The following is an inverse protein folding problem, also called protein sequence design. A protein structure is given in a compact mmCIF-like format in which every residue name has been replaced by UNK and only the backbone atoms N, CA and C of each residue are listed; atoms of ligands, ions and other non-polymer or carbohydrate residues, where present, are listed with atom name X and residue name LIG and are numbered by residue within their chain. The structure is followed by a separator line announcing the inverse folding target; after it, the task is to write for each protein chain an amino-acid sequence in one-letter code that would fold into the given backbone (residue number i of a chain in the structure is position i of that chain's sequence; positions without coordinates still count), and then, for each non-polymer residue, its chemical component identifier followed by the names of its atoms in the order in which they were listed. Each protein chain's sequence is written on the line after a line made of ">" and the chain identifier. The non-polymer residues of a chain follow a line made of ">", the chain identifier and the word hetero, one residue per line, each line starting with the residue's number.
data_IF_339056682560
#
_entry.id   IF_339056682560
#
_cell.length_a   1.000
_cell.length_b   1.000
_cell.length_c   1.000
_cell.angle_alpha   90.00
_cell.angle_beta   90.00
_cell.angle_gamma   90.00
#
_symmetry.space_group_name_H-M   'P 1'
#
loop_
_entity.id
_entity.type
_entity.pdbx_description
1 polymer ?
#
# COMPACT_ATOMS: atom_id res chain seq x y z
N UNK A 1 -4.07 15.61 -60.54
CA UNK A 1 -3.21 16.51 -59.19
C UNK A 1 -3.98 16.03 -57.79
N UNK A 2 -4.41 14.74 -57.53
CA UNK A 2 -5.61 14.75 -55.94
C UNK A 2 -4.99 13.14 -55.35
N UNK A 3 -3.69 12.70 -55.45
CA UNK A 3 -3.91 11.03 -54.99
C UNK A 3 -2.28 11.33 -54.46
N UNK A 4 -1.83 12.42 -54.10
CA UNK A 4 0.07 12.34 -53.73
C UNK A 4 -0.24 13.12 -51.86
N UNK A 5 -1.42 13.18 -51.97
CA UNK A 5 -1.65 13.98 -50.04
C UNK A 5 -1.80 13.09 -49.39
N UNK A 6 -2.56 12.01 -49.76
CA UNK A 6 -2.82 10.81 -48.61
C UNK A 6 -2.02 9.76 -48.00
N UNK A 7 -0.74 9.79 -48.93
CA UNK A 7 0.28 8.70 -48.52
C UNK A 7 1.35 9.29 -47.38
N UNK A 8 1.44 10.60 -47.78
CA UNK A 8 2.27 11.32 -46.80
C UNK A 8 1.75 11.28 -45.30
N UNK A 9 0.54 10.99 -44.91
CA UNK A 9 0.16 11.72 -43.57
C UNK A 9 -0.21 10.00 -43.18
N UNK A 10 -0.10 8.64 -43.95
CA UNK A 10 -0.27 7.73 -43.03
C UNK A 10 1.15 7.70 -42.21
N UNK A 11 2.60 7.51 -43.20
CA UNK A 11 3.72 7.46 -42.77
C UNK A 11 4.02 8.28 -41.69
N UNK A 12 3.52 9.26 -41.09
CA UNK A 12 4.04 10.35 -39.90
C UNK A 12 3.47 9.43 -38.87
N UNK A 13 2.54 8.68 -38.45
CA UNK A 13 1.88 8.18 -37.80
C UNK A 13 2.19 6.91 -37.20
N UNK A 14 2.96 6.72 -38.23
CA UNK A 14 3.44 5.57 -37.77
C UNK A 14 4.95 5.28 -37.20
N UNK A 15 5.63 6.58 -37.43
CA UNK A 15 6.83 6.91 -37.39
C UNK A 15 6.94 7.51 -35.56
N UNK A 16 5.32 8.07 -35.29
CA UNK A 16 5.46 8.69 -33.89
C UNK A 16 5.24 7.37 -32.96
N UNK A 17 4.59 6.25 -33.39
CA UNK A 17 4.82 5.35 -32.39
C UNK A 17 5.90 4.37 -32.83
N UNK A 18 6.56 4.80 -33.39
CA UNK A 18 8.03 3.77 -32.99
C UNK A 18 9.34 4.63 -32.29
N UNK A 19 8.99 5.97 -31.90
CA UNK A 19 10.20 6.55 -31.24
C UNK A 19 9.91 6.35 -29.75
N UNK A 20 8.50 6.00 -29.79
CA UNK A 20 8.03 5.89 -28.16
C UNK A 20 8.14 4.48 -27.88
N UNK A 21 8.97 3.61 -28.60
CA UNK A 21 9.16 2.14 -27.75
C UNK A 21 10.62 2.17 -27.21
N UNK A 22 11.44 3.16 -26.73
CA UNK A 22 12.83 2.53 -26.51
C UNK A 22 13.04 3.70 -25.31
N UNK A 23 12.29 4.36 -24.98
CA UNK A 23 12.68 5.36 -23.64
C UNK A 23 12.16 4.48 -22.44
N UNK A 24 13.84 4.41 -21.97
CA UNK A 24 13.98 3.51 -20.76
C UNK A 24 12.36 4.57 -19.67
N UNK A 25 11.67 4.24 -18.28
CA UNK A 25 11.07 4.37 -17.83
C UNK A 25 11.65 5.51 -16.93
N UNK A 26 11.06 6.45 -16.92
CA UNK A 26 11.72 7.82 -15.49
C UNK A 26 12.00 7.59 -14.77
N UNK A 27 11.43 6.07 -14.21
CA UNK A 27 11.55 5.96 -12.24
C UNK A 27 12.89 4.97 -12.22
N UNK A 28 13.27 4.59 -13.40
CA UNK A 28 14.15 3.14 -13.16
C UNK A 28 15.59 3.96 -13.13
N UNK A 29 16.35 3.50 -12.42
CA UNK A 29 18.03 3.74 -12.03
C UNK A 29 18.86 2.89 -13.14
N UNK A 30 19.66 3.12 -14.05
CA UNK A 30 20.51 2.57 -14.79
C UNK A 30 22.16 2.31 -14.12
N UNK A 31 22.66 1.46 -13.87
CA UNK A 31 24.40 1.11 -13.96
C UNK A 31 24.78 0.73 -14.40
N UNK A 32 25.56 0.84 -15.68
CA UNK A 32 26.28 -0.11 -16.12
C UNK A 32 25.52 -1.29 -17.10
N UNK A 33 24.42 -0.39 -17.88
CA UNK A 33 23.17 -0.99 -18.54
C UNK A 33 22.72 -1.85 -17.60
N UNK A 34 22.65 -2.43 -16.66
CA UNK A 34 21.19 -2.53 -16.12
C UNK A 34 20.80 -2.13 -14.88
N UNK A 35 19.45 -2.39 -15.00
CA UNK A 35 18.21 -1.74 -13.78
C UNK A 35 18.69 -2.38 -12.50
N UNK A 36 19.49 -0.89 -11.80
CA UNK A 36 19.85 -0.75 -10.80
C UNK A 36 19.37 -0.63 -9.22
N UNK A 37 18.40 1.25 -9.59
CA UNK A 37 17.41 1.45 -8.36
C UNK A 37 16.72 1.79 -8.98
N UNK A 38 15.67 2.23 -8.30
CA UNK A 38 14.45 2.97 -8.84
C UNK A 38 14.19 4.60 -8.18
N UNK A 39 13.52 5.10 -8.53
CA UNK A 39 13.15 7.04 -7.89
C UNK A 39 11.65 7.59 -7.97
N UNK A 40 10.89 7.96 -6.63
CA UNK A 40 9.67 8.50 -7.80
C UNK A 40 10.01 8.89 -8.51
N UNK A 41 8.53 9.60 -9.09
CA UNK A 41 8.18 10.93 -10.05
C UNK A 41 8.41 12.09 -9.65
N UNK A 42 8.30 13.33 -10.69
CA UNK A 42 9.05 14.10 -10.17
C UNK A 42 7.75 15.22 -9.58
N UNK A 43 8.02 16.26 -8.61
CA UNK A 43 6.91 16.56 -8.26
C UNK A 43 6.78 16.22 -6.67
N UNK A 44 6.99 15.22 -6.63
CA UNK A 44 6.42 15.05 -4.97
C UNK A 44 7.97 15.71 -3.95
N UNK A 45 7.80 15.58 -2.59
CA UNK A 45 8.64 16.27 -1.73
C UNK A 45 9.93 15.19 -1.35
N UNK A 46 10.96 15.75 -1.43
CA UNK A 46 12.59 14.99 -1.46
C UNK A 46 13.02 15.38 0.01
N UNK A 47 13.25 14.42 0.67
CA UNK A 47 13.89 14.38 1.92
C UNK A 47 15.43 15.44 1.91
N UNK A 48 15.94 15.97 2.94
CA UNK A 48 17.02 16.86 2.82
C UNK A 48 17.89 15.41 2.88
N UNK A 49 19.16 15.88 1.82
CA UNK A 49 20.02 14.57 2.17
C UNK A 49 20.62 14.80 2.89
N UNK A 50 21.63 15.66 3.33
CA UNK A 50 21.91 15.95 5.05
C UNK A 50 21.10 15.62 6.19
N UNK A 51 20.10 15.36 5.57
CA UNK A 51 19.03 14.83 7.26
C UNK A 51 19.73 13.38 7.99
N UNK A 52 19.84 13.54 8.96
CA UNK A 52 20.91 12.19 9.94
C UNK A 52 19.64 11.89 10.47
N UNK A 53 19.01 10.65 10.94
CA UNK A 53 18.11 10.11 11.89
C UNK A 53 19.10 10.00 13.13
N UNK A 54 18.15 10.67 14.18
CA UNK A 54 18.48 10.81 15.60
C UNK A 54 17.66 9.41 16.27
N UNK A 55 18.95 8.73 16.84
CA UNK A 55 17.75 7.02 17.06
C UNK A 55 17.83 7.57 18.34
N UNK A 56 18.66 8.38 19.66
CA UNK A 56 18.51 8.52 20.84
C UNK A 56 17.61 9.44 21.51
N UNK A 57 17.31 10.91 20.35
CA UNK A 57 16.12 11.11 20.68
C UNK A 57 14.82 11.18 20.19
N UNK A 58 14.51 10.00 18.88
CA UNK A 58 14.11 9.44 18.56
C UNK A 58 13.21 8.11 19.96
N UNK A 59 14.41 7.51 20.54
CA UNK A 59 13.92 6.74 21.91
C UNK A 59 13.48 7.45 22.83
N UNK A 60 14.03 8.62 23.16
CA UNK A 60 13.53 8.72 24.53
C UNK A 60 11.94 9.88 24.16
N UNK A 61 11.91 10.44 23.03
CA UNK A 61 10.23 10.93 22.72
C UNK A 61 9.92 9.50 22.79
N UNK A 62 9.76 8.55 22.12
CA UNK A 62 8.56 7.62 21.92
C UNK A 62 8.45 6.71 23.26
N UNK A 63 9.05 7.09 24.33
CA UNK A 63 8.93 6.83 25.67
C UNK A 63 7.99 7.58 26.13
N UNK A 64 8.00 8.88 25.72
CA UNK A 64 6.37 9.55 26.40
C UNK A 64 5.18 9.03 26.15
N UNK A 65 5.16 8.48 24.81
CA UNK A 65 4.25 8.03 24.22
C UNK A 65 3.55 7.32 24.76
N UNK A 66 2.20 7.40 25.36
CA UNK A 66 1.12 6.33 25.62
C UNK A 66 0.78 5.60 24.81
N UNK A 67 0.42 3.93 25.63
CA UNK A 67 -0.35 3.01 24.44
C UNK A 67 -2.00 3.32 24.94
N UNK A 68 -2.50 4.14 24.28
CA UNK A 68 -3.70 4.31 25.04
C UNK A 68 -4.66 4.01 23.60
N UNK A 69 -5.29 3.38 23.56
CA UNK A 69 -6.84 3.09 22.69
C UNK A 69 -7.81 2.25 23.05
N UNK A 70 -9.08 2.89 22.57
CA UNK A 70 -10.08 2.01 23.05
C UNK A 70 -10.49 0.77 23.12
N UNK A 71 -10.87 0.24 24.01
CA UNK A 71 -10.58 -1.40 24.55
C UNK A 71 -11.57 -2.21 23.20
N UNK A 72 -12.81 -1.49 22.62
CA UNK A 72 -13.32 -1.56 21.10
C UNK A 72 -12.74 -2.06 19.79
N UNK A 73 -11.47 -1.24 20.05
CA UNK A 73 -10.50 -1.09 18.94
C UNK A 73 -10.38 -2.33 18.12
N UNK A 74 -10.33 -3.47 19.54
CA UNK A 74 -10.01 -4.63 18.28
C UNK A 74 -11.14 -5.94 18.99
N UNK A 75 -11.34 -7.00 18.19
CA UNK A 75 -12.64 -7.32 18.22
C UNK A 75 -11.90 -8.73 18.42
N UNK A 76 -12.64 -9.34 19.27
CA UNK A 76 -12.16 -10.93 20.15
C UNK A 76 -12.24 -11.57 18.85
N UNK A 77 -11.10 -12.56 19.24
CA UNK A 77 -10.66 -13.67 18.41
C UNK A 77 -11.58 -14.72 17.74
N UNK A 78 -12.90 -15.02 19.01
CA UNK A 78 -13.64 -15.92 18.53
C UNK A 78 -14.63 -15.30 18.06
N UNK A 79 -15.14 -13.73 18.39
CA UNK A 79 -16.18 -13.08 17.18
C UNK A 79 -15.72 -12.91 15.78
N UNK A 80 -14.00 -12.96 16.02
CA UNK A 80 -13.88 -12.78 14.19
C UNK A 80 -14.00 -13.56 13.88
N UNK A 81 -13.77 -15.24 14.40
CA UNK A 81 -13.64 -16.48 13.38
C UNK A 81 -15.51 -16.52 12.82
N UNK A 82 -16.58 -16.49 14.21
CA UNK A 82 -17.69 -16.38 13.91
C UNK A 82 -18.29 -15.43 12.87
N UNK A 83 -17.43 -14.59 12.52
CA UNK A 83 -18.11 -13.55 11.58
C UNK A 83 -17.24 -14.18 10.29
N UNK A 84 -16.03 -14.99 10.04
CA UNK A 84 -15.59 -14.87 8.92
C UNK A 84 -16.33 -16.36 8.32
N UNK A 85 -17.24 -17.01 9.42
CA UNK A 85 -18.33 -18.27 8.53
C UNK A 85 -19.46 -17.81 8.39
N UNK A 86 -19.98 -17.08 9.49
CA UNK A 86 -21.08 -15.67 8.55
C UNK A 86 -21.01 -15.05 7.50
N UNK A 87 -19.87 -14.67 6.56
CA UNK A 87 -19.64 -13.93 5.79
C UNK A 87 -19.05 -14.79 4.64
N UNK A 88 -18.83 -16.02 4.81
CA UNK A 88 -18.00 -16.91 3.63
C UNK A 88 -18.22 -17.14 2.51
N UNK A 89 -19.93 -16.50 2.45
CA UNK A 89 -20.36 -16.24 0.48
C UNK A 89 -20.84 -15.04 0.44
N UNK A 90 -20.26 -14.15 1.34
CA UNK A 90 -20.31 -12.49 1.23
C UNK A 90 -18.84 -12.14 0.30
N UNK A 91 -18.85 -10.96 -0.72
CA UNK A 91 -17.58 -10.33 -0.83
C UNK A 91 -17.54 -9.01 0.38
N UNK A 92 -16.54 -8.83 0.93
CA UNK A 92 -16.34 -8.19 2.19
C UNK A 92 -14.66 -7.41 2.24
N UNK A 93 -14.50 -6.80 3.29
CA UNK A 93 -13.06 -6.22 3.53
C UNK A 93 -12.94 -6.96 5.55
N UNK A 94 -11.79 -7.23 5.37
CA UNK A 94 -11.55 -7.50 7.19
C UNK A 94 -10.08 -6.66 6.93
N UNK A 95 -10.24 -6.38 8.50
CA UNK A 95 -8.76 -5.75 8.74
C UNK A 95 -8.02 -6.22 9.45
N UNK A 96 -7.07 -6.69 9.13
CA UNK A 96 -6.17 -7.63 10.23
C UNK A 96 -5.33 -7.26 11.02
N UNK A 97 -4.71 -6.12 10.44
CA UNK A 97 -3.58 -4.76 11.23
C UNK A 97 -2.44 -3.94 10.49
N UNK A 98 -2.11 -2.62 10.81
CA UNK A 98 -1.73 -1.79 10.17
C UNK A 98 -1.61 -1.98 8.53
N UNK A 99 -1.19 -2.19 7.01
CA UNK A 99 -1.78 -2.83 5.92
C UNK A 99 -1.84 -3.54 5.80
N UNK A 100 -2.02 -4.64 6.70
CA UNK A 100 -3.13 -6.04 6.08
C UNK A 100 -4.01 -6.23 6.28
N UNK A 101 -5.16 -6.36 5.12
CA UNK A 101 -6.70 -6.87 5.04
C UNK A 101 -6.30 -8.09 4.17
N UNK A 102 -8.01 -8.40 4.55
CA UNK A 102 -8.23 -9.52 3.87
C UNK A 102 -9.56 -8.80 2.99
N UNK A 103 -9.41 -8.85 1.44
CA UNK A 103 -10.95 -8.44 0.51
C UNK A 103 -10.93 -9.30 -0.47
N UNK A 104 -12.19 -9.95 0.43
CA UNK A 104 -13.29 -11.03 -0.78
C UNK A 104 -13.93 -10.46 -1.67
N UNK A 105 -13.60 -10.83 -2.74
CA UNK A 105 -14.53 -10.38 -4.13
C UNK A 105 -14.68 -11.92 -5.00
N UNK A 106 -16.02 -11.58 -4.82
CA UNK A 106 -16.57 -13.18 -5.17
C UNK A 106 -15.76 -14.76 -4.44
N UNK A 107 -15.83 -15.03 -5.57
CA UNK A 107 -14.24 -16.21 -5.49
C UNK A 107 -13.14 -16.28 -5.00
N UNK A 108 -12.36 -15.29 -4.87
CA UNK A 108 -11.50 -14.66 -4.87
C UNK A 108 -11.08 -14.06 -3.48
N UNK A 109 -10.06 -14.22 -2.79
CA UNK A 109 -9.84 -13.98 -2.01
C UNK A 109 -8.51 -13.40 -1.62
N UNK A 110 -7.85 -12.34 -1.53
CA UNK A 110 -6.84 -11.34 -1.56
C UNK A 110 -6.42 -11.20 -0.62
N UNK A 111 -4.97 -10.85 -0.25
CA UNK A 111 -4.28 -10.53 1.57
C UNK A 111 -3.40 -9.33 0.99
N UNK A 112 -3.58 -8.33 1.75
CA UNK A 112 -2.67 -7.23 1.37
C UNK A 112 -1.43 -6.83 2.51
N UNK A 113 -0.06 -7.58 1.95
CA UNK A 113 1.25 -6.76 2.88
C UNK A 113 1.30 -7.60 4.56
N UNK A 114 0.75 -8.68 4.15
CA UNK A 114 0.60 -9.71 5.38
C UNK A 114 2.13 -9.72 6.49
N UNK A 115 1.67 -8.82 7.74
CA UNK A 115 2.82 -9.58 9.11
C UNK A 115 2.56 -10.02 9.94
N UNK A 116 2.40 -11.42 10.57
CA UNK A 116 1.84 -11.85 11.39
C UNK A 116 3.21 -11.81 12.56
N UNK A 117 4.14 -11.34 12.56
CA UNK A 117 5.15 -11.01 13.46
C UNK A 117 4.89 -10.39 14.60
N UNK A 118 5.32 -10.50 15.68
CA UNK A 118 4.91 -9.73 16.71
C UNK A 118 5.85 -8.61 16.85
N UNK A 119 6.83 -8.27 15.95
CA UNK A 119 7.45 -6.81 15.42
C UNK A 119 7.75 -6.87 14.17
N UNK A 120 8.21 -5.92 13.50
CA UNK A 120 8.14 -5.11 12.45
C UNK A 120 9.72 -4.85 12.21
N UNK A 121 10.37 -6.05 12.14
CA UNK A 121 11.95 -6.02 12.18
C UNK A 121 12.74 -7.30 11.44
N UNK A 122 14.22 -7.29 11.46
CA UNK A 122 14.39 -9.35 11.55
C UNK A 122 15.00 -10.19 12.50
N UNK A 123 14.03 -10.92 12.63
CA UNK A 123 14.40 -12.09 13.58
C UNK A 123 13.17 -10.98 15.01
N UNK A 124 13.84 -10.78 15.92
CA UNK A 124 13.27 -10.17 17.68
C UNK A 124 13.41 -8.57 17.31
N UNK A 125 14.24 -8.05 16.60
CA UNK A 125 14.20 -6.53 16.12
C UNK A 125 13.11 -5.42 15.55
N UNK A 126 13.60 -4.82 16.12
CA UNK A 126 12.72 -3.49 15.63
C UNK A 126 11.58 -3.08 16.11
N UNK A 127 10.22 -2.78 15.57
CA UNK A 127 9.27 -2.05 16.22
C UNK A 127 8.11 -3.01 16.78
N UNK A 128 8.22 -3.39 18.15
CA UNK A 128 6.77 -4.04 18.74
C UNK A 128 5.89 -4.04 18.45
N UNK A 129 4.70 -4.55 18.04
CA UNK A 129 3.42 -4.55 17.69
C UNK A 129 3.15 -4.37 19.53
N UNK A 130 2.10 -3.76 19.47
CA UNK A 130 0.92 -3.41 21.12
C UNK A 130 -0.04 -4.18 20.77
N UNK A 131 -0.54 -4.74 19.79
CA UNK A 131 -1.69 -5.53 19.17
C UNK A 131 -1.39 -6.76 18.71
N UNK A 132 -1.50 -8.02 18.85
CA UNK A 132 -1.30 -9.02 18.01
C UNK A 132 -2.35 -8.79 17.22
N UNK A 133 -2.19 -9.81 15.58
CA UNK A 133 -3.16 -9.87 14.77
C UNK A 133 -4.32 -10.88 15.42
N UNK A 134 -5.50 -10.62 14.64
CA UNK A 134 -6.72 -11.24 15.30
C UNK A 134 -7.15 -12.73 14.68
N UNK A 135 -5.87 -12.90 14.15
CA UNK A 135 -5.82 -14.28 13.54
C UNK A 135 -4.47 -14.67 13.37
N UNK A 136 -4.16 -16.23 13.35
CA UNK A 136 -2.95 -16.58 13.07
C UNK A 136 -3.29 -17.27 11.42
N UNK A 137 -1.73 -17.18 10.99
CA UNK A 137 -1.46 -17.60 9.34
C UNK A 137 -2.75 -19.47 9.24
N UNK A 138 -3.05 -19.85 10.38
CA UNK A 138 -3.44 -21.23 10.74
C UNK A 138 -5.18 -21.19 9.97
N UNK A 139 -5.53 -19.67 10.40
CA UNK A 139 -6.84 -19.36 10.62
C UNK A 139 -7.20 -18.39 9.44
N UNK A 140 -6.26 -17.88 8.64
CA UNK A 140 -6.53 -16.85 7.29
C UNK A 140 -7.80 -17.65 6.21
N UNK A 141 -8.88 -17.53 6.13
CA UNK A 141 -9.30 -18.02 4.58
C UNK A 141 -8.36 -18.67 3.67
N UNK A 142 -8.76 -19.22 3.07
CA UNK A 142 -8.00 -19.50 1.38
C UNK A 142 -7.78 -18.71 0.81
N UNK A 143 -6.13 -17.96 0.40
CA UNK A 143 -6.04 -17.15 -0.29
C UNK A 143 -5.64 -17.56 -1.52
N UNK A 144 -5.99 -16.82 -2.66
CA UNK A 144 -5.97 -16.69 -3.81
C UNK A 144 -4.88 -16.27 -4.61
N UNK A 145 -4.74 -14.83 -3.62
CA UNK A 145 -4.15 -13.49 -4.16
C UNK A 145 -3.45 -13.01 -3.35
N UNK A 146 -2.06 -12.56 -3.48
CA UNK A 146 -1.21 -12.28 -2.42
C UNK A 146 -0.58 -10.89 -2.99
N UNK A 147 -0.82 -9.61 -2.56
CA UNK A 147 -0.54 -8.26 -2.83
C UNK A 147 0.17 -8.18 -1.94
N UNK A 148 1.79 -7.58 -2.23
CA UNK A 148 2.66 -6.48 -1.83
C UNK A 148 3.14 -5.13 -2.01
N UNK A 149 3.10 -4.25 -1.74
CA UNK A 149 3.15 -2.99 -1.93
C UNK A 149 4.56 -2.59 -2.06
N UNK A 150 5.55 -2.87 -1.10
CA UNK A 150 7.05 -2.52 -0.92
C UNK A 150 7.62 -3.56 -0.09
N UNK A 151 8.96 -3.68 0.44
CA UNK A 151 9.37 -4.10 0.82
C UNK A 151 10.37 -3.73 2.55
N UNK A 152 9.61 -3.05 3.07
CA UNK A 152 9.88 -2.51 4.69
C UNK A 152 9.55 -3.40 5.25
N UNK A 153 9.64 -3.67 6.57
CA UNK A 153 9.61 -4.61 7.30
C UNK A 153 8.05 -4.85 8.14
N UNK A 154 7.50 -3.59 7.94
CA UNK A 154 6.25 -3.45 8.52
C UNK A 154 5.10 -3.88 7.64
N UNK A 155 5.56 -4.38 6.07
CA UNK A 155 4.26 -4.76 5.19
C UNK A 155 5.18 -6.05 4.43
N UNK A 156 6.32 -6.31 4.71
CA UNK A 156 6.73 -7.79 4.36
C UNK A 156 7.98 -8.34 5.32
N UNK A 157 7.20 -9.19 5.99
CA UNK A 157 7.94 -10.22 6.67
C UNK A 157 8.31 -11.89 5.81
N UNK A 158 9.84 -11.44 6.32
CA UNK A 158 10.30 -13.30 5.43
C UNK A 158 9.57 -14.21 5.93
N UNK A 159 9.35 -14.53 7.20
CA UNK A 159 8.88 -15.89 8.07
C UNK A 159 7.19 -15.62 7.67
N UNK A 160 6.41 -14.49 7.95
CA UNK A 160 5.30 -14.87 6.74
C UNK A 160 5.16 -15.35 5.54
N UNK A 161 5.94 -14.87 4.53
CA UNK A 161 6.63 -15.76 3.30
C UNK A 161 7.11 -16.78 3.05
N UNK A 162 7.54 -17.69 4.42
CA UNK A 162 7.95 -18.52 4.81
C UNK A 162 6.74 -19.53 4.63
N UNK A 163 6.25 -19.22 5.93
CA UNK A 163 5.33 -20.04 6.79
C UNK A 163 3.57 -19.99 6.12
N UNK A 164 3.66 -18.84 5.09
CA UNK A 164 2.18 -19.03 4.43
C UNK A 164 1.76 -20.25 4.04
N UNK A 165 0.11 -20.12 4.39
CA UNK A 165 -0.14 -21.75 3.87
C UNK A 165 -0.56 -22.04 2.47
N UNK A 166 -0.42 -20.49 1.58
CA UNK A 166 -1.17 -20.51 0.39
C UNK A 166 -0.13 -20.84 -0.52
N UNK A 167 0.68 -21.41 -0.80
CA UNK A 167 1.71 -21.36 -1.63
C UNK A 167 1.51 -21.25 -3.10
N UNK A 168 0.11 -21.89 -3.50
CA UNK A 168 -0.58 -21.41 -4.62
C UNK A 168 -1.09 -20.41 -5.30
N UNK A 169 -1.53 -19.61 -4.10
CA UNK A 169 -1.54 -18.39 -4.67
C UNK A 169 -0.98 -17.42 -5.13
N UNK A 170 -1.45 -16.53 -6.10
CA UNK A 170 -0.85 -15.94 -7.65
C UNK A 170 -0.20 -14.70 -6.57
N UNK A 171 0.75 -14.12 -6.73
CA UNK A 171 1.50 -13.29 -5.95
C UNK A 171 1.94 -11.95 -6.83
N UNK A 172 1.59 -10.94 -6.38
CA UNK A 172 1.60 -9.77 -7.36
C UNK A 172 2.70 -8.81 -6.27
N UNK A 173 3.97 -8.46 -7.11
CA UNK A 173 4.95 -7.31 -6.05
C UNK A 173 5.38 -6.86 -6.65
N UNK A 174 6.24 -5.64 -6.47
CA UNK A 174 7.03 -4.53 -7.78
C UNK A 174 8.24 -5.44 -7.53
N UNK A 175 8.84 -4.60 -9.20
CA UNK A 175 9.83 -5.38 -9.45
C UNK A 175 11.34 -5.43 -8.44
N UNK A 176 12.07 -6.35 -8.31
CA UNK A 176 12.90 -7.23 -7.91
C UNK A 176 12.84 -7.86 -6.02
N UNK A 177 11.83 -8.29 -6.31
CA UNK A 177 11.31 -8.58 -4.73
C UNK A 177 10.78 -10.04 -5.12
N UNK A 178 10.75 -10.68 -6.08
CA UNK A 178 10.37 -12.64 -6.19
C UNK A 178 11.39 -13.01 -6.00
N UNK A 179 12.30 -12.90 -6.17
CA UNK A 179 13.61 -13.96 -4.92
C UNK A 179 12.76 -14.19 -3.35
N UNK A 180 12.32 -13.41 -2.90
CA UNK A 180 11.93 -13.58 -1.63
C UNK A 180 10.71 -13.96 -1.33
N UNK A 181 10.04 -14.70 -2.67
CA UNK A 181 9.03 -15.81 -2.58
C UNK A 181 9.62 -16.95 -2.86
N UNK A 182 10.44 -17.62 -4.01
CA UNK A 182 10.73 -18.16 -4.73
C UNK A 182 11.84 -19.19 -4.35
N UNK A 183 12.38 -18.36 -3.19
CA UNK A 183 13.41 -19.25 -2.28
C UNK A 183 12.66 -19.40 -0.52
N UNK A 184 11.50 -19.40 -0.69
CA UNK A 184 10.58 -19.65 0.72
C UNK A 184 9.52 -20.59 0.00
N UNK A 185 9.15 -21.00 -1.15
CA UNK A 185 8.41 -22.08 -1.95
C UNK A 185 7.61 -21.80 -2.76
N UNK A 186 7.67 -20.65 -3.12
CA UNK A 186 6.55 -20.43 -4.17
C UNK A 186 6.99 -20.71 -5.50
N UNK A 187 6.41 -21.37 -6.36
CA UNK A 187 6.80 -21.45 -7.77
C UNK A 187 7.00 -19.83 -8.39
N UNK A 188 7.60 -20.46 -9.38
CA UNK A 188 8.13 -19.11 -10.77
C UNK A 188 7.14 -18.46 -11.27
N UNK A 189 5.98 -19.60 -11.64
CA UNK A 189 4.89 -19.24 -12.56
C UNK A 189 3.69 -18.53 -11.37
N UNK A 190 4.08 -18.33 -10.30
CA UNK A 190 2.83 -17.93 -9.31
C UNK A 190 2.96 -16.70 -9.11
N UNK A 191 4.60 -16.20 -8.99
CA UNK A 191 5.20 -15.26 -8.41
C UNK A 191 5.29 -13.92 -9.82
N UNK A 192 4.53 -12.82 -9.73
CA UNK A 192 4.88 -12.07 -10.92
C UNK A 192 5.02 -10.80 -10.25
N UNK A 193 6.46 -10.34 -10.66
CA UNK A 193 6.97 -9.14 -10.41
C UNK A 193 6.27 -7.89 -11.48
N UNK A 194 5.74 -6.85 -11.03
CA UNK A 194 5.08 -5.57 -11.56
C UNK A 194 6.15 -4.31 -11.72
N UNK A 195 6.30 -3.21 -12.82
CA UNK A 195 6.29 -2.42 -13.02
C UNK A 195 5.00 -1.19 -12.54
N UNK A 196 5.33 -0.24 -12.63
CA UNK A 196 4.49 1.12 -12.89
C UNK A 196 3.52 0.75 -13.93
N UNK A 197 2.15 0.48 -13.77
CA UNK A 197 1.49 0.82 -14.77
C UNK A 197 0.81 -0.82 -15.05
N UNK A 198 1.76 -1.61 -15.30
CA UNK A 198 1.54 -3.01 -15.58
C UNK A 198 -0.02 -3.30 -15.30
N UNK A 199 -0.68 -4.06 -15.72
CA UNK A 199 -2.11 -4.60 -15.82
C UNK A 199 -1.86 -6.10 -16.27
N UNK A 200 -2.65 -7.03 -14.48
CA UNK A 200 -2.32 -8.46 -14.88
C UNK A 200 -4.22 -8.83 -14.84
N UNK A 201 -4.51 -9.59 -15.70
CA UNK A 201 -5.48 -9.92 -15.12
C UNK A 201 -5.39 -11.14 -14.60
N UNK A 202 -6.19 -11.37 -13.40
CA UNK A 202 -6.76 -12.23 -12.59
C UNK A 202 -7.70 -13.68 -12.97
N UNK A 203 -8.52 -12.97 -13.48
CA UNK A 203 -9.84 -14.17 -14.08
C UNK A 203 -10.84 -12.94 -14.74
N UNK A 204 -12.04 -13.50 -15.01
CA UNK A 204 -12.70 -12.73 -16.14
C UNK A 204 -13.40 -11.56 -15.50
N UNK A 205 -13.78 -11.36 -14.49
CA UNK A 205 -13.68 -10.50 -12.96
C UNK A 205 -12.83 -9.77 -12.58
N UNK A 206 -11.57 -10.23 -12.20
CA UNK A 206 -10.65 -9.19 -11.43
C UNK A 206 -9.41 -8.99 -12.47
N UNK A 207 -9.05 -7.50 -12.63
CA UNK A 207 -7.75 -7.08 -13.17
C UNK A 207 -7.34 -6.34 -12.11
N UNK A 208 -6.04 -6.41 -11.77
CA UNK A 208 -4.89 -5.42 -10.81
C UNK A 208 -4.00 -5.01 -11.51
N UNK A 209 -3.84 -3.39 -11.81
CA UNK A 209 -2.90 -2.22 -12.15
C UNK A 209 -2.19 -1.82 -10.89
N UNK A 210 -0.49 -1.86 -10.89
CA UNK A 210 0.44 -1.44 -10.06
C UNK A 210 -0.09 0.18 -10.40
N UNK A 211 0.41 0.89 -9.39
CA UNK A 211 0.46 2.35 -9.83
C UNK A 211 1.68 2.78 -8.93
N UNK A 212 2.01 3.78 -9.51
CA UNK A 212 3.19 4.70 -8.09
C UNK A 212 2.68 4.91 -7.18
N UNK A 213 3.73 5.45 -6.34
CA UNK A 213 3.49 5.66 -4.58
C UNK A 213 4.84 6.82 -4.52
N UNK A 214 4.26 7.66 -4.16
CA UNK A 214 5.38 8.36 -3.16
C UNK A 214 6.33 8.02 -2.15
N UNK A 215 7.19 7.14 -2.41
CA UNK A 215 7.64 5.95 -1.04
C UNK A 215 9.08 6.20 -1.16
N UNK A 216 9.09 4.73 -0.94
CA UNK A 216 10.67 4.51 -0.78
C UNK A 216 10.62 2.83 -0.66
N UNK A 217 12.02 2.51 -0.88
CA UNK A 217 12.15 0.72 -0.28
C UNK A 217 13.61 0.77 0.68
N UNK A 218 13.39 -0.01 1.39
CA UNK A 218 14.54 -0.59 1.74
C UNK A 218 13.92 -1.65 2.83
N UNK A 219 15.30 -2.91 2.87
CA UNK A 219 15.45 -4.15 3.65
C UNK A 219 16.31 -4.29 4.59
N UNK A 220 17.76 -3.70 4.25
CA UNK A 220 18.81 -3.60 5.20
C UNK A 220 18.52 -2.15 6.24
N UNK A 221 19.44 -3.23 7.91
CA UNK A 221 19.80 -1.48 8.35
C UNK A 221 20.33 -1.27 9.22
N UNK A 222 21.98 -1.12 7.94
CA UNK A 222 22.96 -0.49 8.54
C UNK A 222 23.23 0.00 7.13
N UNK A 223 23.46 1.16 6.97
CA UNK A 223 23.63 2.35 6.17
C UNK A 223 22.68 1.86 4.88
N UNK A 224 22.99 2.78 3.44
CA UNK A 224 21.96 3.20 2.21
C UNK A 224 22.19 2.09 1.33
N UNK A 225 23.06 0.89 1.51
CA UNK A 225 23.88 0.51 0.36
C UNK A 225 22.56 -0.47 -0.48
N UNK A 226 21.07 -0.80 -0.15
CA UNK A 226 19.74 -1.21 -0.44
C UNK A 226 18.50 -0.28 -0.58
N UNK A 227 19.02 1.13 -0.17
CA UNK A 227 17.44 1.97 -1.00
C UNK A 227 17.63 1.61 -2.16
N UNK A 228 16.02 1.43 -2.31
CA UNK A 228 15.49 1.92 -3.82
C UNK A 228 15.56 0.83 -4.84
N UNK A 229 16.43 -0.23 -4.16
CA UNK A 229 16.64 -1.25 -5.26
C UNK A 229 15.69 -2.25 -5.31
N UNK A 230 14.39 -2.14 -4.95
CA UNK A 230 13.48 -3.06 -5.15
C UNK A 230 12.42 -1.61 -5.47
N UNK A 231 11.41 -1.45 -6.66
CA UNK A 231 10.36 -0.62 -6.42
C UNK A 231 9.50 -0.78 -5.09
N UNK A 232 8.57 -0.09 -5.33
CA UNK A 232 7.22 -0.14 -4.53
C UNK A 232 6.08 0.75 -5.04
N UNK A 233 4.67 0.00 -4.65
CA UNK A 233 3.59 0.86 -5.53
C UNK A 233 2.42 0.36 -4.88
N UNK A 234 0.88 1.23 -5.10
CA UNK A 234 -0.27 0.94 -4.76
C UNK A 234 -0.75 0.01 -5.86
N UNK A 235 -1.72 -0.76 -5.78
CA UNK A 235 -2.73 -1.29 -6.84
C UNK A 235 -4.41 -1.05 -6.84
N UNK A 236 -4.14 -0.91 -8.13
CA UNK A 236 -5.91 -0.96 -8.65
C UNK A 236 -6.61 -1.95 -9.02
N UNK A 237 -7.50 -2.54 -7.88
CA UNK A 237 -8.24 -3.77 -8.21
C UNK A 237 -9.45 -3.30 -8.82
N UNK A 238 -9.88 -3.48 -10.15
CA UNK A 238 -11.00 -3.38 -10.88
C UNK A 238 -11.69 -5.00 -10.93
N UNK A 239 -13.43 -4.80 -10.07
CA UNK A 239 -13.75 -5.70 -10.02
C UNK A 239 -15.60 -5.43 -10.03
N UNK A 240 -16.12 -6.17 -11.20
CA UNK A 240 -17.31 -5.93 -12.01
C UNK A 240 -17.93 -4.51 -11.66
N UNK A 241 -16.65 -3.75 -12.43
CA UNK A 241 -17.11 -2.40 -12.98
C UNK A 241 -16.71 -1.40 -11.55
N UNK A 242 -16.39 -2.28 -10.52
CA UNK A 242 -16.34 -1.30 -9.44
C UNK A 242 -14.64 -0.86 -9.49
N UNK A 243 -14.09 -0.25 -8.29
CA UNK A 243 -12.07 0.69 -8.15
C UNK A 243 -12.06 0.32 -7.30
N UNK A 244 -11.45 -0.54 -6.81
CA UNK A 244 -10.75 -0.62 -5.12
C UNK A 244 -9.14 0.02 -5.20
N UNK A 245 -8.69 0.63 -4.52
CA UNK A 245 -7.32 1.82 -4.95
C UNK A 245 -6.99 1.36 -3.15
N UNK A 246 -5.72 0.27 -3.27
CA UNK A 246 -4.99 0.36 -2.40
C UNK A 246 -3.47 0.74 -1.79
N UNK A 247 -3.56 2.10 -1.49
CA UNK A 247 -2.42 2.66 -1.53
C UNK A 247 -1.40 1.71 -0.65
N UNK A 248 -0.02 1.79 -1.18
CA UNK A 248 1.19 1.52 -0.41
C UNK A 248 1.17 2.48 0.82
N UNK A 249 1.98 2.43 1.52
CA UNK A 249 2.90 4.21 2.04
C UNK A 249 2.70 4.84 1.23
N UNK A 250 2.63 5.93 1.04
CA UNK A 250 2.53 7.26 0.09
C UNK A 250 2.67 8.76 1.27
N UNK A 251 3.53 9.47 0.52
CA UNK A 251 3.26 10.78 0.97
C UNK A 251 2.63 11.82 -0.25
N UNK A 252 2.06 13.27 -0.38
CA UNK A 252 1.23 13.79 -1.34
C UNK A 252 2.76 14.07 -2.18
N UNK A 253 1.76 13.72 -3.51
CA UNK A 253 2.79 14.32 -5.00
C UNK A 253 1.47 14.39 -5.96
N UNK A 254 2.01 14.85 -6.77
CA UNK A 254 1.06 16.00 -7.65
C UNK A 254 0.72 14.67 -8.83
N UNK A 255 1.35 13.45 -9.12
CA UNK A 255 0.94 12.90 -9.88
C UNK A 255 -0.48 12.55 -9.32
N UNK A 256 -0.90 11.81 -8.41
CA UNK A 256 -2.10 11.67 -7.75
C UNK A 256 -3.15 12.13 -8.89
N UNK A 257 -3.16 13.68 -8.91
CA UNK A 257 -4.61 14.27 -10.16
C UNK A 257 -4.18 13.19 -11.41
N UNK A 258 -2.99 13.13 -12.00
CA UNK A 258 -2.85 12.83 -13.47
C UNK A 258 -3.66 11.05 -13.08
N UNK A 259 -3.47 10.74 -12.14
CA UNK A 259 -3.92 9.48 -11.58
C UNK A 259 -5.49 9.26 -12.01
N UNK A 260 -6.05 10.17 -11.07
CA UNK A 260 -7.29 10.63 -10.63
C UNK A 260 -8.30 10.79 -11.93
N UNK A 261 -7.34 11.86 -12.85
CA UNK A 261 -7.57 11.57 -14.44
C UNK A 261 -8.05 10.57 -15.59
N UNK A 262 -6.85 9.98 -14.88
CA UNK A 262 -7.15 8.71 -15.96
C UNK A 262 -7.74 7.29 -15.66
N UNK A 263 -7.39 7.11 -14.16
CA UNK A 263 -8.35 5.91 -13.73
C UNK A 263 -9.77 5.81 -12.63
N UNK A 264 -9.44 7.27 -12.22
CA UNK A 264 -11.07 7.93 -11.44
C UNK A 264 -12.29 7.28 -12.28
N UNK A 265 -13.81 7.80 -11.62
CA UNK A 265 -13.42 7.65 -10.16
C UNK A 265 -13.62 5.85 -10.01
N UNK A 266 -12.99 6.16 -8.58
CA UNK A 266 -12.48 5.18 -8.02
C UNK A 266 -13.63 5.06 -6.65
N UNK A 267 -14.24 3.72 -6.40
CA UNK A 267 -15.16 3.62 -4.92
C UNK A 267 -14.71 3.36 -3.85
N UNK A 268 -13.87 2.94 -3.64
CA UNK A 268 -13.33 2.81 -2.67
C UNK A 268 -11.40 2.92 -2.53
N UNK A 269 -10.27 3.57 -1.55
CA UNK A 269 -9.35 3.57 -1.18
C UNK A 269 -9.04 3.03 -0.08
N UNK A 270 -8.03 3.06 0.25
CA UNK A 270 -6.90 2.56 1.30
C UNK A 270 -5.99 2.91 1.66
N UNK A 271 -5.46 3.62 2.44
CA UNK A 271 -4.19 4.90 2.75
C UNK A 271 -3.91 4.94 3.99
N UNK A 272 -2.69 5.12 4.25
CA UNK A 272 -1.84 5.57 5.53
C UNK A 272 -2.10 6.73 5.79
N UNK A 273 -2.51 6.84 7.40
CA UNK A 273 -3.14 7.56 8.27
C UNK A 273 -2.06 7.87 9.64
N UNK A 274 -1.29 7.00 9.46
CA UNK A 274 0.28 7.04 10.71
C UNK A 274 1.58 7.30 10.05
N UNK A 275 2.37 7.21 10.99
CA UNK A 275 3.70 6.91 10.65
C UNK A 275 4.28 8.14 10.49
N UNK A 276 3.67 9.55 10.46
CA UNK A 276 3.67 10.91 10.18
C UNK A 276 4.43 11.91 10.81
N UNK A 277 4.43 12.26 12.15
CA UNK A 277 5.08 12.92 12.86
C UNK A 277 6.14 12.39 13.58
N UNK A 278 7.41 12.99 13.59
CA UNK A 278 8.86 12.33 13.68
C UNK A 278 9.80 14.23 14.02
N UNK A 279 8.69 14.80 14.80
CA UNK A 279 9.38 16.10 15.48
C UNK A 279 9.72 15.33 17.06
N UNK A 280 11.19 16.18 17.53
CA UNK A 280 11.65 16.88 16.82
C UNK A 280 12.70 16.37 16.27
N UNK A 281 12.98 15.10 15.87
CA UNK A 281 14.27 14.38 15.05
C UNK A 281 13.85 15.48 13.67
N UNK A 282 13.32 15.40 12.86
CA UNK A 282 12.67 15.96 11.65
C UNK A 282 11.89 17.58 12.00
N UNK A 283 12.63 18.66 11.59
CA UNK A 283 12.38 19.98 12.45
C UNK A 283 10.86 20.50 11.74
N UNK A 284 9.95 19.64 11.34
CA UNK A 284 9.08 20.29 10.93
C UNK A 284 8.15 18.68 11.58
N UNK A 285 6.65 19.67 12.26
CA UNK A 285 5.89 18.77 12.99
C UNK A 285 4.88 18.44 11.92
N UNK A 286 4.19 17.30 11.80
CA UNK A 286 3.26 16.67 11.12
C UNK A 286 4.02 16.96 9.87
N UNK A 287 5.04 16.52 9.16
CA UNK A 287 5.19 16.29 7.80
C UNK A 287 6.40 15.01 7.66
N UNK A 288 6.63 14.67 6.66
CA UNK A 288 7.23 13.28 6.07
C UNK A 288 7.03 13.09 4.46
N UNK A 289 8.23 12.59 4.46
CA UNK A 289 8.55 12.52 2.62
C UNK A 289 7.84 11.24 1.99
N UNK A 290 7.62 10.47 3.17
CA UNK A 290 7.35 9.17 2.73
C UNK A 290 5.48 8.58 3.01
N UNK A 291 4.93 9.56 4.39
CA UNK A 291 4.00 8.94 4.78
C UNK A 291 2.62 10.42 4.75
N UNK A 292 1.68 10.24 4.15
CA UNK A 292 0.88 11.42 4.59
C UNK A 292 0.32 11.36 5.99
N UNK A 293 0.26 12.18 6.30
CA UNK A 293 -1.04 12.49 7.54
C UNK A 293 -2.47 12.34 7.07
N UNK A 294 -3.08 12.62 8.12
CA UNK A 294 -4.55 12.37 7.81
C UNK A 294 -5.06 13.44 6.61
N UNK A 295 -4.77 14.42 6.91
CA UNK A 295 -5.71 15.79 6.23
C UNK A 295 -4.71 15.49 4.60
N UNK A 296 -3.71 14.96 4.65
CA UNK A 296 -2.82 14.69 3.28
C UNK A 296 -3.27 13.67 2.31
N UNK A 297 -3.53 12.55 3.49
CA UNK A 297 -4.29 11.50 2.89
C UNK A 297 -5.83 11.89 2.07
N UNK A 298 -6.58 12.42 3.02
CA UNK A 298 -7.64 12.60 2.25
C UNK A 298 -7.43 14.25 1.31
N UNK A 299 -7.18 14.56 1.24
CA UNK A 299 -6.55 15.33 -0.16
C UNK A 299 -6.26 14.79 -1.26
N UNK A 300 -5.12 14.32 -1.06
CA UNK A 300 -4.57 13.04 -2.09
C UNK A 300 -5.71 11.58 -2.56
N UNK A 301 -6.34 11.21 -1.90
CA UNK A 301 -7.70 10.81 -2.14
C UNK A 301 -8.57 11.21 -3.21
N UNK A 302 -9.33 12.84 -2.88
CA UNK A 302 -9.88 13.55 -3.50
C UNK A 302 -9.03 13.81 -4.98
N UNK A 303 -7.96 14.17 -5.17
CA UNK A 303 -7.45 14.41 -6.81
C UNK A 303 -7.00 12.77 -7.29
N UNK A 304 -7.30 11.65 -6.51
CA UNK A 304 -7.68 10.56 -7.49
C UNK A 304 -8.82 9.91 -7.31
N UNK A 305 -9.23 11.12 -6.85
CA UNK A 305 -11.00 10.76 -7.45
C UNK A 305 -11.94 9.66 -6.34
N UNK A 306 -11.23 9.37 -5.69
CA UNK A 306 -11.64 8.25 -4.82
C UNK A 306 -12.98 8.68 -3.91
N UNK A 307 -14.48 7.60 -4.03
CA UNK A 307 -15.40 8.53 -3.31
C UNK A 307 -15.39 7.88 -1.83
N UNK A 308 -14.87 6.76 -1.47
CA UNK A 308 -15.11 6.48 0.01
C UNK A 308 -13.27 6.00 0.39
N UNK A 309 -13.36 6.28 1.78
CA UNK A 309 -11.29 6.38 2.11
C UNK A 309 -11.48 5.38 3.45
N UNK A 310 -10.61 4.21 3.28
CA UNK A 310 -10.42 3.93 4.28
C UNK A 310 -9.16 3.94 5.37
N UNK A 311 -8.85 4.72 6.80
CA UNK A 311 -7.18 5.20 7.29
C UNK A 311 -6.91 3.45 7.27
N UNK A 312 -5.52 3.48 7.14
CA UNK A 312 -5.08 2.45 7.58
C UNK A 312 -3.44 3.01 8.41
N UNK A 313 -2.56 1.68 8.92
CA UNK A 313 -1.38 1.65 8.98
C UNK A 313 -1.08 2.83 10.43
N UNK A 314 -2.09 2.72 11.30
CA UNK A 314 -2.19 3.10 12.50
C UNK A 314 -2.26 2.16 13.69
N UNK A 315 -2.46 2.42 15.21
CA UNK A 315 -3.23 1.71 15.89
C UNK A 315 -2.57 0.15 16.44
N UNK A 316 -1.32 0.07 16.01
CA UNK A 316 -0.54 -1.57 16.14
C UNK A 316 0.97 -1.44 16.33
N UNK A 317 1.86 -0.15 15.68
CA UNK A 317 2.86 -0.44 16.34
C UNK A 317 3.08 1.27 16.58
N UNK A 318 4.58 1.64 17.43
CA UNK A 318 4.45 3.02 17.50
C UNK A 318 5.95 3.14 16.46
N UNK A 319 5.32 3.70 15.29
CA UNK A 319 6.15 3.76 14.42
C UNK A 319 7.00 5.46 14.47
N UNK A 320 6.46 6.38 14.75
CA UNK A 320 6.62 7.65 14.38
C UNK A 320 6.34 8.50 16.08
N UNK A 321 5.72 9.85 15.98
CA UNK A 321 5.64 10.06 17.47
C UNK A 321 4.38 10.92 17.67
N UNK A 322 3.58 10.53 16.78
CA UNK A 322 2.07 10.93 17.05
C UNK A 322 1.65 10.29 18.13
N UNK A 323 0.90 10.82 18.96
CA UNK A 323 -0.78 9.63 19.67
C UNK A 323 -0.97 8.89 19.13
N UNK A 324 -0.99 7.92 19.66
CA UNK A 324 -1.63 6.51 19.08
C UNK A 324 -2.89 6.45 18.38
N UNK A 325 -3.65 7.34 19.26
CA UNK A 325 -5.24 7.47 19.07
C UNK A 325 -5.70 8.82 17.87
N UNK A 326 -4.18 9.65 17.61
CA UNK A 326 -4.69 11.33 17.22
C UNK A 326 -4.98 10.67 15.52
N UNK A 327 -4.39 10.34 15.19
CA UNK A 327 -4.29 9.66 13.05
C UNK A 327 -5.93 9.26 13.00
N UNK A 328 -7.10 8.73 13.42
CA UNK A 328 -8.32 7.91 13.30
C UNK A 328 -9.08 9.38 14.09
N UNK A 329 -8.87 10.29 14.70
CA UNK A 329 -9.49 11.51 15.26
C UNK A 329 -9.54 12.73 13.99
N UNK A 330 -8.27 12.48 13.44
CA UNK A 330 -7.91 13.97 12.77
C UNK A 330 -8.27 13.61 11.24
N UNK A 331 -8.53 12.25 11.23
CA UNK A 331 -9.10 11.48 9.95
C UNK A 331 -10.68 12.21 9.38
N UNK A 332 -11.42 11.62 10.45
CA UNK A 332 -12.61 11.84 10.89
C UNK A 332 -13.32 12.85 10.74
N UNK A 333 -12.52 13.88 12.03
CA UNK A 333 -12.97 15.13 12.00
C UNK A 333 -12.61 15.76 10.69
N UNK A 334 -11.56 15.87 9.95
CA UNK A 334 -10.73 16.33 8.70
C UNK A 334 -12.02 16.19 7.37
N UNK A 335 -12.54 15.31 7.48
CA UNK A 335 -13.42 14.55 6.65
C UNK A 335 -13.67 15.32 5.14
N UNK A 336 -15.04 16.27 6.08
CA UNK A 336 -15.88 17.35 5.43
C UNK A 336 -15.05 18.78 4.37
N UNK A 337 -14.17 18.75 5.39
CA UNK A 337 -12.96 19.77 4.45
C UNK A 337 -12.22 19.52 3.63
N UNK A 338 -12.50 18.42 3.34
CA UNK A 338 -11.46 17.89 1.96
C UNK A 338 -13.01 17.26 1.11
N UNK A 339 -14.31 17.68 1.27
CA UNK A 339 -14.80 17.13 0.28
C UNK A 339 -15.78 15.94 0.87
N UNK A 340 -15.78 15.00 1.68
CA UNK A 340 -16.32 13.88 2.06
C UNK A 340 -17.00 13.55 2.99
N UNK A 341 -17.98 13.44 2.71
CA UNK A 341 -18.95 12.79 4.39
C UNK A 341 -18.15 12.23 5.31
N UNK A 342 -18.81 12.65 6.52
CA UNK A 342 -18.05 11.80 7.58
C UNK A 342 -18.31 9.98 7.56
N UNK A 343 -18.95 9.66 6.70
CA UNK A 343 -19.14 8.34 6.92
C UNK A 343 -18.51 7.48 6.02
N UNK A 344 -18.17 8.18 4.72
CA UNK A 344 -17.12 8.20 3.36
C UNK A 344 -15.77 8.29 3.65
N UNK A 345 -15.26 8.55 5.60
CA UNK A 345 -13.65 8.41 5.89
C UNK A 345 -13.70 7.63 6.47
N UNK A 346 -13.94 6.32 6.47
CA UNK A 346 -14.10 4.78 6.97
C UNK A 346 -12.92 4.76 8.26
N UNK A 347 -12.93 3.99 9.41
CA UNK A 347 -11.75 3.75 10.15
C UNK A 347 -12.27 2.57 10.56
N UNK A 348 -11.61 1.28 10.61
CA UNK A 348 -12.32 -0.31 10.76
C UNK A 348 -11.61 -0.41 12.79
N UNK A 349 -11.98 -1.13 13.14
CA UNK A 349 -11.80 -1.70 14.29
C UNK A 349 -10.97 -3.07 13.69
N UNK A 350 -9.50 -3.45 14.45
CA UNK A 350 -8.80 -4.74 14.03
C UNK A 350 -9.64 -6.02 14.11
N UNK A 351 -10.05 -6.62 13.02
CA UNK A 351 -10.64 -7.88 13.20
C UNK A 351 -12.17 -7.66 12.20
N UNK A 352 -12.32 -6.35 12.35
CA UNK A 352 -13.44 -6.05 11.67
C UNK A 352 -13.87 -6.11 10.31
N UNK A 353 -15.05 -7.19 10.01
CA UNK A 353 -15.43 -7.14 8.63
C UNK A 353 -16.43 -6.55 8.14
N UNK A 354 -16.41 -6.02 7.54
CA UNK A 354 -17.60 -5.53 6.39
C UNK A 354 -18.31 -6.00 5.25
N UNK A 355 -19.17 -5.96 5.16
CA UNK A 355 -19.45 -6.03 3.62
C UNK A 355 -18.86 -4.80 2.61
N UNK A 356 -18.89 -5.77 1.62
CA UNK A 356 -18.06 -4.86 -0.08
C UNK A 356 -19.45 -3.97 -0.28
N UNK A 357 -20.27 -4.16 -0.27
CA UNK A 357 -21.52 -3.84 -0.78
C UNK A 357 -21.75 -2.67 0.14
N UNK A 358 -21.89 -2.87 1.25
CA UNK A 358 -21.81 -1.43 2.59
C UNK A 358 -20.83 -0.33 2.13
N UNK A 359 -19.61 -0.51 1.85
CA UNK A 359 -18.45 0.18 1.83
C UNK A 359 -18.21 1.01 0.09
N UNK A 360 -19.16 0.69 -1.03
CA UNK A 360 -18.83 1.19 -2.14
C UNK A 360 -20.37 1.17 -2.79
N UNK A 361 -21.49 1.42 -2.08
CA UNK A 361 -22.85 1.60 -2.72
C UNK A 361 -23.47 2.93 -1.70
#
# INVERSE_FOLDING_TARGET
>A
MKKLSSFLLIILFFNIELFAMDQKPYHHIYKNGKLFAFRNLEGGPKRDPNFKWNWKVFREEKKKLKIDYPPEHVIDRQIVLKNLEKYKSDSYVMWLDHASFIIKLGDTTIITDPVFEKNYGPMIFGPKKFIDSPLTLKEIPKINLFLLTHNHYDHMSIRTIKNFPYKSAKVLIPLKLGKYFTRNGYKKDTVKEMDWFDKIKINDEITVTMLPSQHWSKRWIWGNGNKNRSLWGSFLIEYKGKKIFFACDTGPAPFYKDLGEKFGPIDLGFGNIGAYNFFPIINVKDKSTGHANPEELLSLMKDLKVKKVVGMHWGTAILSLEPIWEPPVRFKTNAEKFGYEKEDAIIFKIGEIKKLEDLIN
#
